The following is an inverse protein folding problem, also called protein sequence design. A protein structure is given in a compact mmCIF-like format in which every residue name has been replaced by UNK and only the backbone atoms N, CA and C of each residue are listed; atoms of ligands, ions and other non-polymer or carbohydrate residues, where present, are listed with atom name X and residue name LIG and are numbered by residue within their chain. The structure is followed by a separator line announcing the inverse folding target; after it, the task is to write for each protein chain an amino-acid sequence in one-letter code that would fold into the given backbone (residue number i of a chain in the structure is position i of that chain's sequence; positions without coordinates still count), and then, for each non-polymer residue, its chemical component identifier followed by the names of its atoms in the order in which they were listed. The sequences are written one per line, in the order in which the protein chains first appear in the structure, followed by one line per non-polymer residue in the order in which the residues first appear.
data_IF_224203284332
#
_entry.id   IF_224203284332
#
_cell.length_a   1.000
_cell.length_b   1.000
_cell.length_c   1.000
_cell.angle_alpha   90.00
_cell.angle_beta   90.00
_cell.angle_gamma   90.00
#
_symmetry.space_group_name_H-M   'P 1'
#
loop_
_entity.id
_entity.type
_entity.pdbx_description
1 polymer ?
#
# COMPACT_ATOMS: atom_id res chain seq x y z
N UNK A 1 9.40 -6.07 -9.70
CA UNK A 1 10.65 -5.50 -9.43
C UNK A 1 10.33 -5.11 -8.15
N UNK A 2 11.52 -5.00 -6.76
CA UNK A 2 10.89 -4.40 -5.55
C UNK A 2 11.67 -3.19 -5.53
N UNK A 3 11.36 -2.53 -4.70
CA UNK A 3 11.84 -0.94 -4.18
C UNK A 3 13.14 -1.13 -4.52
N UNK A 4 14.07 -0.11 -5.07
CA UNK A 4 15.06 0.79 -5.44
C UNK A 4 15.65 1.25 -4.17
N UNK A 5 15.15 1.81 -3.39
CA UNK A 5 15.30 2.63 -2.25
C UNK A 5 15.39 2.19 -0.98
N UNK A 6 16.27 2.83 -0.26
CA UNK A 6 16.47 2.17 1.15
C UNK A 6 15.50 2.27 2.03
N UNK A 7 15.57 1.57 3.23
CA UNK A 7 14.15 1.99 4.06
C UNK A 7 14.28 3.19 4.73
N UNK A 8 13.25 4.18 4.94
CA UNK A 8 13.25 5.53 5.68
C UNK A 8 13.13 5.07 7.10
N UNK A 9 13.40 3.76 7.60
CA UNK A 9 13.11 3.80 8.94
C UNK A 9 14.63 3.47 9.52
N UNK A 10 15.11 2.37 8.80
CA UNK A 10 16.50 1.76 9.12
C UNK A 10 17.27 1.87 8.12
N UNK A 11 16.97 2.59 7.35
CA UNK A 11 18.42 2.78 5.90
C UNK A 11 18.71 0.95 5.15
N UNK A 12 18.22 -0.16 5.62
CA UNK A 12 18.64 -1.13 4.95
C UNK A 12 18.00 -1.29 3.41
N UNK A 13 18.08 -2.12 2.55
CA UNK A 13 17.61 -1.93 1.43
C UNK A 13 17.22 -3.90 1.23
N UNK A 14 16.61 -4.32 2.21
CA UNK A 14 15.96 -5.54 2.64
C UNK A 14 14.38 -5.37 2.24
N UNK A 15 14.08 -5.88 1.54
CA UNK A 15 12.12 -5.22 1.14
C UNK A 15 11.62 -7.36 0.88
N UNK A 16 10.32 -7.03 1.33
CA UNK A 16 9.37 -8.17 1.04
C UNK A 16 8.50 -7.53 0.66
N UNK A 17 7.82 -8.45 -0.15
CA UNK A 17 6.43 -7.89 -1.37
C UNK A 17 5.69 -8.62 -0.02
N UNK A 18 4.54 -7.67 0.12
CA UNK A 18 3.29 -8.84 0.72
C UNK A 18 2.35 -8.86 -0.37
N UNK A 19 1.57 -9.77 -0.73
CA UNK A 19 0.77 -9.96 -2.12
C UNK A 19 -0.54 -10.34 -1.61
N UNK A 20 -0.37 -10.53 -0.33
CA UNK A 20 -2.15 -10.46 0.55
C UNK A 20 -3.39 -9.43 0.27
N UNK A 21 -2.44 -8.05 0.40
CA UNK A 21 -2.43 -6.89 0.95
C UNK A 21 -2.61 -5.76 -0.14
N UNK A 22 -3.26 -6.26 -1.17
CA UNK A 22 -2.67 -5.27 -2.67
C UNK A 22 -3.96 -4.67 -3.22
N UNK A 23 -4.67 -4.58 -2.47
CA UNK A 23 -6.31 -3.57 -2.84
C UNK A 23 -6.75 -2.74 -2.24
N UNK A 24 -6.87 -1.18 -1.82
CA UNK A 24 -7.39 -0.45 -1.75
C UNK A 24 -9.00 0.29 -2.12
N UNK A 25 -9.94 -0.32 -0.89
CA UNK A 25 -10.77 0.50 -1.73
C UNK A 25 -11.38 1.62 -1.89
N UNK A 26 -12.07 2.25 -2.86
CA UNK A 26 -11.78 3.86 -2.72
C UNK A 26 -13.35 4.27 -1.57
N UNK A 27 -13.10 5.22 -0.88
CA UNK A 27 -13.90 5.67 -0.16
C UNK A 27 -14.31 6.72 -0.66
N UNK A 28 -15.65 7.25 -0.60
CA UNK A 28 -16.68 8.23 -0.57
C UNK A 28 -17.23 8.69 0.38
N UNK A 29 -17.00 10.13 0.95
CA UNK A 29 -17.88 10.34 2.29
C UNK A 29 -19.31 11.07 1.01
N UNK A 30 -20.49 10.62 1.91
CA UNK A 30 -22.03 11.42 1.56
C UNK A 30 -21.89 12.18 1.65
N UNK A 31 -23.24 13.11 1.57
CA UNK A 31 -23.38 14.44 1.84
C UNK A 31 -24.22 14.17 3.79
N UNK A 32 -24.68 13.34 4.18
CA UNK A 32 -24.96 12.39 5.31
C UNK A 32 -23.95 12.79 6.43
N UNK A 33 -22.78 12.37 5.97
CA UNK A 33 -21.78 12.25 6.95
C UNK A 33 -21.20 11.15 7.08
N UNK A 34 -22.13 9.89 6.02
CA UNK A 34 -22.02 8.73 5.82
C UNK A 34 -20.66 8.28 5.25
N UNK A 35 -20.06 7.46 5.17
CA UNK A 35 -19.06 6.63 3.81
C UNK A 35 -19.19 5.72 3.43
N UNK A 36 -18.99 5.33 1.91
CA UNK A 36 -18.94 3.66 0.91
C UNK A 36 -17.98 3.64 0.55
N UNK A 37 -17.34 2.51 0.74
CA UNK A 37 -16.79 1.76 0.07
C UNK A 37 -16.78 1.02 -1.50
N UNK A 38 -16.54 1.65 -2.24
CA UNK A 38 -16.51 0.73 -2.96
C UNK A 38 -15.19 -0.09 -3.44
N UNK A 39 -15.72 -1.30 -3.49
CA UNK A 39 -14.79 -2.42 -3.39
C UNK A 39 -14.24 -3.35 -4.73
N UNK A 40 -15.22 -2.50 -5.64
CA UNK A 40 -14.26 -3.12 -7.11
C UNK A 40 -14.04 -2.22 -7.65
N UNK A 41 -14.52 -1.42 -8.02
CA UNK A 41 -13.16 0.53 -8.49
C UNK A 41 -12.07 0.87 -7.66
N UNK A 42 -11.31 -0.04 -6.78
CA UNK A 42 -10.26 0.00 -5.89
C UNK A 42 -8.90 0.39 -6.74
N UNK A 43 -8.17 1.02 -6.35
CA UNK A 43 -6.30 1.57 -6.27
C UNK A 43 -5.40 -0.22 -6.20
N UNK A 44 -4.62 -0.58 -7.37
CA UNK A 44 -4.53 -2.07 -6.49
C UNK A 44 -2.58 -1.05 -6.30
N UNK A 45 -2.00 -1.62 -5.35
CA UNK A 45 -0.84 -1.16 -4.55
C UNK A 45 0.05 -2.56 -4.47
N UNK A 46 1.31 -2.25 -4.43
CA UNK A 46 2.14 -2.95 -3.97
C UNK A 46 2.94 -2.25 -2.78
N UNK A 47 2.39 -3.53 -1.73
CA UNK A 47 2.87 -3.24 -0.36
C UNK A 47 4.27 -3.83 -0.47
N UNK A 48 5.33 -3.45 0.55
CA UNK A 48 6.38 -3.80 0.57
C UNK A 48 6.95 -3.58 2.29
N UNK A 49 7.76 -4.73 2.97
CA UNK A 49 7.78 -4.60 4.26
C UNK A 49 9.18 -4.39 4.40
N UNK A 50 9.67 -3.70 5.27
CA UNK A 50 11.36 -4.15 5.33
C UNK A 50 11.57 -5.31 6.43
N UNK A 51 12.62 -5.94 5.71
CA UNK A 51 12.84 -7.41 6.41
C UNK A 51 13.26 -6.87 8.25
N UNK A 52 14.30 -5.90 7.85
CA UNK A 52 14.91 -5.99 9.39
C UNK A 52 13.83 -4.96 10.49
N UNK A 53 13.48 -3.72 9.99
CA UNK A 53 12.55 -3.33 11.06
C UNK A 53 10.97 -3.35 11.12
N UNK A 54 10.66 -4.61 9.81
CA UNK A 54 9.23 -4.02 9.93
C UNK A 54 8.43 -2.90 9.34
N UNK A 55 9.12 -1.60 8.64
CA UNK A 55 8.66 -0.35 8.41
C UNK A 55 7.74 -0.83 7.25
N UNK A 56 6.19 -0.23 6.81
CA UNK A 56 5.64 -0.62 5.24
C UNK A 56 5.09 0.51 4.46
N UNK A 57 5.47 0.30 3.29
CA UNK A 57 5.94 1.36 2.33
C UNK A 57 4.40 0.48 1.20
N UNK A 58 3.84 2.04 0.99
CA UNK A 58 2.60 1.58 -0.34
C UNK A 58 3.49 1.84 -1.65
N UNK A 59 3.43 1.27 -3.10
CA UNK A 59 3.94 1.82 -4.13
C UNK A 59 2.40 1.61 -5.33
N UNK A 60 1.66 2.42 -5.58
CA UNK A 60 0.40 3.01 -6.29
C UNK A 60 1.07 2.82 -7.84
N UNK A 61 0.44 1.46 -8.24
CA UNK A 61 0.70 1.40 -9.58
C UNK A 61 -0.47 1.82 -10.64
N UNK A 62 0.09 2.81 -11.58
CA UNK A 62 -1.11 3.31 -12.24
C UNK A 62 -1.71 2.33 -13.66
N UNK A 63 -2.89 2.33 -13.55
CA UNK A 63 -3.61 0.93 -14.54
C UNK A 63 -3.13 1.46 -15.65
#
# INVERSE_FOLDING_TARGET
MGPKIHCPNCQENEWLENNELSYLPHVIKLEDGKYVADAKNGIHVRLWRCNNCMFVMQFWEPD
#
